data_IF_785663267882
#
_entry.id   IF_785663267882
#
_cell.length_a   1.000
_cell.length_b   1.000
_cell.length_c   1.000
_cell.angle_alpha   90.00
_cell.angle_beta   90.00
_cell.angle_gamma   90.00
#
_symmetry.space_group_name_H-M   'P 1'
#
loop_
_entity.id
_entity.type
_entity.pdbx_description
1 polymer ?
#
# COMPACT_ATOMS: atom_id res chain seq x y z
N UNK A 1 -4.32 0.91 1.98
CA UNK A 1 -3.08 1.13 1.36
C UNK A 1 -2.89 0.12 0.55
N UNK A 2 -3.91 -1.19 0.27
CA UNK A 2 -4.04 -1.44 -1.54
C UNK A 2 -4.97 -0.65 -2.01
N UNK A 3 -4.00 -0.46 -3.04
CA UNK A 3 -5.22 0.65 -4.37
C UNK A 3 -4.97 -0.83 -5.72
N UNK A 4 -6.42 -0.71 -6.37
CA UNK A 4 -6.44 -1.78 -8.00
C UNK A 4 -6.44 -0.36 -8.65
N UNK A 5 -6.03 -0.67 -10.15
CA UNK A 5 -6.34 0.09 -11.35
C UNK A 5 -7.87 0.02 -11.20
N UNK A 6 -8.31 0.97 -12.09
CA UNK A 6 -9.67 0.81 -12.41
C UNK A 6 -10.24 0.65 -13.40
N UNK A 7 -11.15 -0.58 -13.82
CA UNK A 7 -11.80 -0.67 -15.70
C UNK A 7 -12.49 0.82 -16.05
N UNK A 8 -12.22 0.89 -17.09
CA UNK A 8 -12.61 2.27 -17.56
C UNK A 8 -13.82 1.70 -18.53
N UNK A 9 -14.79 1.56 -18.82
CA UNK A 9 -15.97 1.19 -19.47
C UNK A 9 -16.52 2.39 -20.11
N UNK A 10 -16.75 2.13 -21.38
CA UNK A 10 -17.20 1.41 -22.36
C UNK A 10 -16.12 0.86 -22.58
N UNK A 11 -14.70 1.10 -22.79
CA UNK A 11 -13.61 0.35 -23.34
C UNK A 11 -13.64 -1.10 -23.33
N UNK A 12 -14.12 -1.59 -21.99
CA UNK A 12 -13.33 -3.00 -21.82
C UNK A 12 -14.38 -3.70 -22.62
N UNK A 13 -13.32 -5.06 -23.43
CA UNK A 13 -14.22 -5.83 -24.02
C UNK A 13 -13.77 -7.51 -23.46
N UNK A 14 -14.29 -8.35 -24.28
CA UNK A 14 -14.00 -9.81 -23.79
C UNK A 14 -12.41 -9.91 -24.08
N UNK A 15 -11.84 -9.30 -25.25
CA UNK A 15 -10.74 -9.79 -25.34
C UNK A 15 -9.59 -8.43 -24.88
N UNK A 16 -10.01 -7.51 -24.28
CA UNK A 16 -8.97 -6.30 -23.88
C UNK A 16 -9.76 -5.64 -22.72
N UNK A 17 -9.14 -5.07 -21.70
CA UNK A 17 -9.11 -4.81 -20.94
C UNK A 17 -8.55 -3.13 -20.93
N UNK A 18 -8.86 -2.36 -20.64
CA UNK A 18 -8.59 -0.81 -20.31
C UNK A 18 -8.92 -0.94 -18.96
N UNK A 19 -7.97 0.05 -18.29
CA UNK A 19 -7.83 0.40 -17.10
C UNK A 19 -7.56 1.73 -16.92
N UNK A 20 -7.67 2.36 -15.58
CA UNK A 20 -6.76 3.60 -15.12
C UNK A 20 -5.36 3.21 -14.98
N UNK A 21 -4.29 4.38 -15.58
CA UNK A 21 -2.71 4.37 -15.87
C UNK A 21 -2.58 4.88 -14.01
N UNK A 22 -1.72 3.52 -13.15
CA UNK A 22 -0.92 3.90 -12.15
C UNK A 22 0.16 4.65 -12.01
N UNK A 23 0.65 5.46 -11.33
CA UNK A 23 1.96 5.69 -11.52
C UNK A 23 2.92 4.99 -10.64
N UNK A 24 3.66 4.90 -10.17
CA UNK A 24 4.93 4.35 -8.86
C UNK A 24 5.72 3.25 -9.58
N UNK A 25 6.88 3.42 -8.58
CA UNK A 25 7.83 2.47 -8.40
C UNK A 25 7.87 0.99 -8.60
N UNK A 26 8.09 0.12 -9.91
CA UNK A 26 8.51 -1.36 -9.94
C UNK A 26 8.56 -2.01 -8.77
N UNK A 27 8.16 -2.61 -7.78
CA UNK A 27 8.25 -3.76 -6.63
C UNK A 27 9.73 -4.54 -6.82
N UNK A 28 10.20 -4.82 -7.92
CA UNK A 28 11.23 -5.47 -8.15
C UNK A 28 12.10 -4.52 -7.89
N UNK A 29 12.25 -3.46 -8.58
CA UNK A 29 13.39 -2.52 -8.57
C UNK A 29 13.93 -2.11 -6.82
N UNK A 30 12.82 -2.27 -6.16
CA UNK A 30 13.26 -2.26 -4.48
C UNK A 30 13.39 -3.18 -3.73
N UNK A 31 12.83 -3.73 -4.08
CA UNK A 31 13.65 -5.69 -3.73
C UNK A 31 14.97 -5.50 -4.06
N UNK A 32 15.33 -5.66 -5.08
CA UNK A 32 16.91 -5.02 -5.61
C UNK A 32 18.22 -4.30 -5.13
N UNK A 33 17.54 -2.81 -4.68
CA UNK A 33 17.88 -2.34 -4.04
C UNK A 33 18.40 -2.85 -2.91
N UNK A 34 20.14 -3.04 -2.51
CA UNK A 34 20.63 -3.11 -1.56
C UNK A 34 21.48 -2.51 -0.57
N UNK A 35 21.37 -1.38 -0.76
CA UNK A 35 22.70 -0.23 -0.86
C UNK A 35 22.45 1.19 0.16
N UNK A 36 20.98 0.81 1.10
CA UNK A 36 21.04 1.66 1.88
C UNK A 36 20.18 1.26 3.00
N UNK A 37 20.24 1.73 4.10
CA UNK A 37 19.57 1.48 5.33
C UNK A 37 18.13 2.25 5.43
N UNK A 38 18.11 3.37 4.45
CA UNK A 38 16.37 3.24 4.65
C UNK A 38 16.02 2.95 3.53
N UNK A 39 16.39 1.84 2.29
CA UNK A 39 15.70 0.70 2.09
C UNK A 39 14.67 -0.31 2.76
N UNK A 40 15.73 -0.59 3.79
CA UNK A 40 15.40 -1.65 4.55
C UNK A 40 14.36 -1.39 5.59
N UNK A 41 13.97 -0.61 5.94
CA UNK A 41 12.68 -0.15 6.55
C UNK A 41 11.54 0.29 5.38
N UNK A 42 11.95 0.89 4.27
CA UNK A 42 11.01 1.00 3.82
C UNK A 42 10.44 -0.55 3.10
N UNK A 43 11.37 -1.73 2.97
CA UNK A 43 10.95 -2.80 2.43
C UNK A 43 9.91 -3.95 3.85
N UNK A 44 10.54 -3.29 4.91
CA UNK A 44 9.84 -3.84 6.04
C UNK A 44 8.29 -3.32 6.61
N UNK A 45 8.19 -2.12 6.05
CA UNK A 45 6.86 -1.30 5.94
C UNK A 45 6.20 -2.03 4.74
N UNK A 46 6.52 -2.68 3.44
CA UNK A 46 5.81 -2.69 2.26
C UNK A 46 5.61 -4.20 2.63
N UNK A 47 6.52 -4.67 3.49
CA UNK A 47 6.06 -6.82 3.56
C UNK A 47 4.84 -6.48 4.48
N UNK A 48 4.77 -5.73 5.48
CA UNK A 48 3.82 -5.54 6.60
C UNK A 48 2.39 -5.09 6.20
N UNK A 49 2.51 -4.29 4.71
CA UNK A 49 1.39 -3.56 4.15
C UNK A 49 1.05 -5.40 3.27
N UNK A 50 1.52 -5.69 3.00
CA UNK A 50 1.62 -7.47 1.89
C UNK A 50 0.76 -8.33 2.37
N UNK A 51 1.10 -8.32 3.94
CA UNK A 51 1.09 -9.80 4.92
C UNK A 51 -0.36 -9.21 5.18
N UNK A 52 -0.65 -8.21 5.42
CA UNK A 52 -2.14 -7.52 5.83
C UNK A 52 -3.18 -7.65 4.78
N UNK A 53 -2.50 -7.40 3.46
CA UNK A 53 -3.50 -7.57 2.21
C UNK A 53 -3.53 -8.90 1.87
N UNK A 54 -2.80 -9.81 1.93
CA UNK A 54 -3.13 -11.00 2.13
C UNK A 54 -3.84 -11.91 2.88
N UNK A 55 -3.81 -11.87 4.65
CA UNK A 55 -4.91 -11.94 5.42
C UNK A 55 -6.08 -11.65 5.32
N UNK A 56 -6.34 -10.35 4.83
CA UNK A 56 -7.49 -9.79 4.46
C UNK A 56 -8.33 -10.45 3.14
N UNK A 57 -7.20 -10.63 2.13
CA UNK A 57 -8.21 -11.24 0.93
C UNK A 57 -8.53 -12.70 1.45
N UNK A 58 -8.06 -13.30 1.86
CA UNK A 58 -8.17 -14.91 2.60
C UNK A 58 -8.91 -14.88 3.18
N UNK A 59 -9.04 -14.27 4.84
CA UNK A 59 -9.49 -14.17 5.43
C UNK A 59 -11.04 -13.62 6.22
N UNK A 60 -10.88 -12.18 5.38
CA UNK A 60 -12.06 -11.17 4.93
C UNK A 60 -13.14 -11.33 3.90
N UNK A 61 -12.44 -11.53 2.83
CA UNK A 61 -12.77 -11.63 1.74
C UNK A 61 -13.08 -12.25 1.03
N UNK A 62 -12.67 -13.57 1.29
CA UNK A 62 -13.01 -14.74 0.86
C UNK A 62 -12.26 -15.10 -0.61
N UNK A 63 -11.41 -14.48 -0.74
CA UNK A 63 -10.59 -14.60 -2.20
C UNK A 63 -8.90 -14.96 -1.87
N UNK A 64 -9.11 -15.34 -3.03
CA UNK A 64 -7.38 -15.49 -2.94
C UNK A 64 -6.82 -15.10 -4.22
N UNK A 65 -5.89 -13.93 -4.64
CA UNK A 65 -4.98 -13.52 -5.18
C UNK A 65 -4.14 -14.49 -6.31
N UNK A 66 -4.26 -15.22 -7.40
CA UNK A 66 -3.30 -16.38 -7.56
C UNK A 66 -2.33 -16.20 -8.30
N UNK A 67 -1.81 -14.87 -8.44
CA UNK A 67 -0.77 -14.29 -8.86
C UNK A 67 -0.10 -12.88 -8.47
N UNK A 68 0.69 -12.84 -7.08
CA UNK A 68 1.22 -11.92 -6.15
C UNK A 68 2.18 -11.76 -6.44
N UNK A 69 2.68 -11.46 -7.99
CA UNK A 69 4.24 -11.48 -8.26
C UNK A 69 4.66 -10.18 -8.09
N UNK A 70 5.61 -9.79 -7.69
CA UNK A 70 6.54 -8.34 -7.83
C UNK A 70 6.50 -7.58 -8.82
N UNK A 71 6.32 -8.23 -10.26
CA UNK A 71 6.01 -7.60 -11.43
C UNK A 71 4.56 -7.20 -11.14
N UNK A 72 3.82 -7.18 -10.93
CA UNK A 72 2.63 -6.91 -11.03
C UNK A 72 1.73 -5.60 -9.77
N UNK A 73 3.14 -4.97 -9.37
CA UNK A 73 3.23 -4.51 -7.69
C UNK A 73 3.75 -3.23 -8.16
N UNK A 74 3.37 -2.35 -7.86
CA UNK A 74 3.64 -0.65 -8.00
C UNK A 74 3.74 -0.29 -6.65
N UNK A 75 5.07 1.04 -6.23
CA UNK A 75 5.01 1.42 -4.87
C UNK A 75 4.81 2.98 -5.10
N UNK A 76 3.55 3.36 -4.36
CA UNK A 76 3.13 4.63 -4.66
C UNK A 76 3.69 5.33 -3.21
N UNK A 77 4.07 6.63 -3.74
CA UNK A 77 4.32 7.60 -2.18
C UNK A 77 5.22 7.53 -1.61
N UNK A 78 6.15 6.44 -1.88
CA UNK A 78 7.60 6.25 -1.38
C UNK A 78 8.74 7.29 -1.24
N UNK A 79 8.25 8.54 -0.03
CA UNK A 79 8.99 10.00 -0.24
C UNK A 79 10.60 9.49 0.41
N UNK A 80 10.81 8.24 1.19
CA UNK A 80 12.10 7.95 1.88
C UNK A 80 13.04 8.62 1.18
N UNK A 81 13.36 8.88 0.12
CA UNK A 81 14.39 9.09 -0.79
C UNK A 81 14.08 10.24 -1.66
N UNK A 82 13.87 11.02 -1.57
CA UNK A 82 13.65 12.58 -2.60
C UNK A 82 13.53 13.69 -2.11
N UNK A 83 13.25 14.15 -0.63
CA UNK A 83 13.34 15.27 -0.15
C UNK A 83 14.51 15.85 0.04
N UNK A 84 15.00 16.44 0.01
CA UNK A 84 16.41 17.20 0.26
C UNK A 84 16.54 18.80 0.88
N UNK A 85 15.00 18.58 1.45
CA UNK A 85 14.63 20.00 2.17
C UNK A 85 13.04 19.09 3.16
N UNK A 86 13.61 19.81 4.24
CA UNK A 86 12.18 19.42 5.38
C UNK A 86 12.32 18.33 5.80
N UNK A 87 12.98 18.15 7.14
CA UNK A 87 12.56 17.21 8.23
C UNK A 87 11.41 16.61 8.57
N UNK A 88 10.72 15.69 7.50
CA UNK A 88 9.48 14.93 7.36
C UNK A 88 10.49 13.51 8.14
N UNK A 89 10.54 14.24 9.63
CA UNK A 89 10.28 13.37 11.35
C UNK A 89 9.19 12.13 10.55
N UNK A 90 9.68 10.67 11.06
CA UNK A 90 9.11 9.49 11.70
C UNK A 90 7.28 10.08 11.93
N UNK A 91 6.43 9.66 11.31
CA UNK A 91 5.09 9.12 11.78
C UNK A 91 4.86 9.82 12.16
N UNK A 92 4.02 11.37 11.83
CA UNK A 92 3.96 12.87 12.61
C UNK A 92 2.36 12.16 13.44
N UNK A 93 2.71 11.66 14.72
CA UNK A 93 1.90 11.47 15.39
C UNK A 93 2.12 12.77 16.39
N UNK A 94 1.49 13.56 16.35
CA UNK A 94 1.19 15.03 16.90
C UNK A 94 0.17 14.81 18.00
N UNK A 95 0.57 14.27 19.19
CA UNK A 95 -0.47 14.38 20.31
C UNK A 95 -0.99 15.55 21.08
N UNK A 96 -2.11 15.78 20.62
CA UNK A 96 -2.61 17.34 21.87
C UNK A 96 -3.52 15.88 23.25
N UNK A 97 -2.64 16.66 24.80
CA UNK A 97 -3.18 16.49 26.03
C UNK A 97 -4.39 17.36 26.08
N UNK A 98 -5.43 16.75 26.57
CA UNK A 98 -6.56 17.77 27.78
C UNK A 98 -6.70 17.00 28.84
N UNK A 99 -6.47 17.08 30.12
CA UNK A 99 -6.59 16.88 31.24
C UNK A 99 -8.07 17.24 31.59
N UNK A 100 -8.68 16.22 31.75
CA UNK A 100 -9.64 16.18 33.08
C UNK A 100 -9.75 14.62 33.91
N UNK A 101 -8.96 14.65 34.72
CA UNK A 101 -9.33 13.77 36.11
C UNK A 101 -10.22 12.40 36.08
N UNK A 102 -9.23 11.59 35.74
CA UNK A 102 -9.07 10.27 35.61
C UNK A 102 -9.36 9.96 33.67
N UNK A 103 -8.33 10.01 33.53
CA UNK A 103 -7.38 9.86 32.41
C UNK A 103 -8.01 8.47 31.21
N UNK A 104 -9.21 9.64 30.63
CA UNK A 104 -9.10 8.88 29.02
C UNK A 104 -8.30 9.73 27.91
N UNK A 105 -7.30 9.01 27.45
CA UNK A 105 -6.62 9.33 26.35
C UNK A 105 -7.38 9.99 24.92
N UNK A 106 -7.92 10.72 24.29
CA UNK A 106 -8.27 11.04 23.00
C UNK A 106 -7.45 11.61 21.87
N UNK A 107 -6.47 10.79 21.01
CA UNK A 107 -6.21 11.22 20.24
C UNK A 107 -6.49 11.47 18.98
N UNK A 108 -6.03 12.52 18.67
CA UNK A 108 -6.92 13.06 17.18
C UNK A 108 -5.74 12.66 15.93
N UNK A 109 -5.63 11.26 15.47
CA UNK A 109 -5.12 10.85 14.26
C UNK A 109 -5.19 11.45 13.12
N UNK A 110 -4.65 12.61 12.60
CA UNK A 110 -4.97 12.85 11.04
C UNK A 110 -3.93 11.24 10.56
N UNK A 111 -4.79 11.22 9.69
CA UNK A 111 -4.19 10.25 8.80
C UNK A 111 -2.87 11.07 7.94
N UNK A 112 -2.06 11.18 7.51
CA UNK A 112 -1.29 11.16 6.19
C UNK A 112 -2.00 11.62 5.27
N UNK A 113 -1.65 12.64 4.66
CA UNK A 113 -2.87 12.58 2.79
C UNK A 113 -2.30 11.32 1.73
N UNK A 114 -1.05 11.11 1.91
CA UNK A 114 -0.05 10.65 1.04
C UNK A 114 0.45 9.52 1.73
N UNK A 115 -0.33 8.31 2.36
CA UNK A 115 0.61 7.23 2.81
C UNK A 115 1.31 6.57 1.75
N UNK A 116 2.45 5.80 2.19
CA UNK A 116 2.85 4.54 1.44
C UNK A 116 1.33 3.61 1.37
N UNK A 117 1.70 3.42 -0.42
CA UNK A 117 0.71 2.36 -0.73
C UNK A 117 1.26 1.56 -2.31
N UNK A 118 0.98 -0.20 -2.16
CA UNK A 118 1.12 -0.97 -2.78
C UNK A 118 -0.06 -0.39 -4.07
N UNK A 119 0.48 -1.06 -5.18
CA UNK A 119 -0.67 -0.60 -6.30
C UNK A 119 -0.55 -2.17 -6.95
N UNK A 120 -1.76 -2.94 -7.14
CA UNK A 120 -1.56 -4.22 -7.55
C UNK A 120 -2.09 -3.84 -9.44
N UNK A 121 -1.75 -4.09 -10.58
CA UNK A 121 -1.84 -3.80 -11.63
C UNK A 121 -2.63 -5.17 -12.37
N UNK A 122 -2.45 -6.27 -11.83
CA UNK A 122 -3.16 -7.27 -12.31
C UNK A 122 -4.24 -8.05 -10.96
N UNK A 123 -5.25 -8.88 -11.02
CA UNK A 123 -5.50 -9.83 -10.44
C UNK A 123 -5.43 -10.90 -10.34
N UNK A 124 -4.83 -11.21 -11.68
CA UNK A 124 -4.78 -12.63 -12.21
C UNK A 124 -6.07 -13.70 -12.35
N UNK A 125 -5.86 -14.59 -11.67
CA UNK A 125 -6.99 -15.24 -11.57
C UNK A 125 -7.30 -15.12 -9.92
N UNK A 126 -8.63 -14.99 -9.81
CA UNK A 126 -8.85 -14.55 -8.92
C UNK A 126 -10.28 -15.98 -8.15
N UNK A 127 -10.10 -16.73 -7.10
CA UNK A 127 -10.87 -17.84 -6.60
C UNK A 127 -11.46 -17.83 -5.35
N UNK A 128 -12.89 -17.74 -5.29
CA UNK A 128 -13.57 -18.19 -4.32
C UNK A 128 -13.21 -18.93 -3.18
N UNK A 129 -12.96 -19.34 -1.60
CA UNK A 129 -12.68 -20.39 -1.24
C UNK A 129 -14.06 -20.63 -0.60
N UNK A 130 -14.22 -22.17 -1.55
CA UNK A 130 -15.43 -22.63 -0.72
C UNK A 130 -15.75 -22.44 0.86
N UNK A 131 -16.76 -22.65 1.32
CA UNK A 131 -17.28 -23.30 2.12
C UNK A 131 -16.81 -25.13 2.89
#
# INVERSE_FOLDING_TARGET
FIRFPRPLRPYVTKKVLVETYEDGQPMIDIIRSTETETSEELKKRLAEIGVDALLKMVFVDNLVHGDLHPGNMLVQNNNLGQDGDTCSTRDNLRIMMVDVGCDTFVMDVQPDPNPLRICLLDCGIVSKLSE
#
